data_IF_620746348941
#
_entry.id   IF_620746348941
#
_cell.length_a   1.000
_cell.length_b   1.000
_cell.length_c   1.000
_cell.angle_alpha   90.00
_cell.angle_beta   90.00
_cell.angle_gamma   90.00
#
_symmetry.space_group_name_H-M   'P 1'
#
loop_
_entity.id
_entity.type
_entity.pdbx_description
1 polymer ?
#
# COMPACT_ATOMS: atom_id res chain seq x y z
N UNK A 1 -11.09 0.68 34.31
CA UNK A 1 -9.94 0.87 33.60
C UNK A 1 -8.70 -0.10 34.25
N UNK A 2 -8.14 -0.93 33.41
CA UNK A 2 -7.08 -2.10 33.79
C UNK A 2 -5.71 -1.07 33.99
N UNK A 3 -5.18 -1.17 34.79
CA UNK A 3 -3.91 -0.67 35.22
C UNK A 3 -2.56 -1.22 33.60
N UNK A 4 -2.95 -2.29 33.37
CA UNK A 4 -2.08 -2.71 32.02
C UNK A 4 -2.29 -2.15 31.00
N UNK A 5 -3.97 -1.51 30.65
CA UNK A 5 -4.04 -0.81 29.19
C UNK A 5 -3.33 0.75 29.32
N UNK A 6 -3.38 0.81 30.53
CA UNK A 6 -2.85 2.57 30.56
C UNK A 6 -0.65 2.37 30.36
N UNK A 7 -0.37 1.54 30.86
CA UNK A 7 0.84 1.05 30.56
C UNK A 7 1.42 0.87 29.06
N UNK A 8 0.62 0.41 28.46
CA UNK A 8 0.78 -0.26 27.06
C UNK A 8 0.71 1.14 26.11
N UNK A 9 -0.08 2.19 26.86
CA UNK A 9 -0.52 3.25 25.88
C UNK A 9 0.50 4.20 26.18
N UNK A 10 1.34 4.38 27.32
CA UNK A 10 2.76 5.13 27.24
C UNK A 10 3.59 4.43 26.85
N UNK A 11 3.48 3.55 26.58
CA UNK A 11 5.41 2.84 25.69
C UNK A 11 4.93 2.49 24.21
N UNK A 12 3.98 3.18 23.80
CA UNK A 12 3.64 3.37 22.43
C UNK A 12 4.35 4.68 21.99
N UNK A 13 3.54 5.42 22.92
CA UNK A 13 3.79 7.11 22.80
C UNK A 13 5.32 7.31 22.84
N UNK A 14 6.01 6.63 23.34
CA UNK A 14 7.46 6.59 24.08
C UNK A 14 8.50 6.08 22.70
N UNK A 15 7.78 5.00 22.52
CA UNK A 15 8.87 4.70 20.92
C UNK A 15 8.83 5.53 20.35
N UNK A 16 7.22 6.35 19.91
CA UNK A 16 7.27 7.65 18.81
C UNK A 16 7.79 8.81 18.66
N UNK A 17 8.16 8.94 20.33
CA UNK A 17 9.52 9.84 20.88
C UNK A 17 10.46 9.62 20.56
N UNK A 18 11.24 8.52 20.79
CA UNK A 18 12.19 8.20 20.60
C UNK A 18 12.64 7.52 19.28
N UNK A 19 11.70 7.83 18.12
CA UNK A 19 12.31 7.75 16.93
C UNK A 19 12.60 8.99 16.29
N UNK A 20 12.36 9.94 16.74
CA UNK A 20 12.33 11.40 16.49
C UNK A 20 13.97 12.37 16.89
N UNK A 21 14.27 11.10 17.35
CA UNK A 21 15.94 11.58 18.28
C UNK A 21 16.48 10.82 18.07
N UNK A 22 17.15 10.14 17.13
CA UNK A 22 18.77 9.92 16.83
C UNK A 22 19.10 10.01 15.30
N UNK A 23 19.30 11.02 15.13
CA UNK A 23 20.22 11.45 14.07
C UNK A 23 21.73 12.45 14.30
N UNK A 24 23.01 12.08 14.62
CA UNK A 24 24.09 13.10 14.36
C UNK A 24 24.57 12.43 15.74
N UNK A 25 26.04 11.82 15.85
CA UNK A 25 27.07 12.56 16.54
C UNK A 25 27.94 11.55 16.44
N UNK A 26 29.08 11.85 16.09
CA UNK A 26 30.70 11.25 15.59
C UNK A 26 31.44 10.96 16.99
N UNK A 27 32.31 10.09 17.15
CA UNK A 27 33.64 10.21 17.55
C UNK A 27 34.53 9.21 18.45
N UNK A 28 35.73 8.44 17.73
CA UNK A 28 36.75 8.07 18.02
C UNK A 28 36.77 8.08 19.92
N UNK A 29 37.71 6.68 20.12
CA UNK A 29 39.16 6.89 20.76
C UNK A 29 38.82 5.06 21.55
N UNK A 30 40.11 4.38 21.07
CA UNK A 30 40.99 3.83 22.19
C UNK A 30 41.21 2.38 22.43
N UNK A 31 41.78 1.82 21.97
CA UNK A 31 43.06 0.56 22.28
C UNK A 31 42.60 -0.79 22.84
N UNK A 32 43.12 -1.67 21.75
CA UNK A 32 43.86 -2.72 22.14
C UNK A 32 43.77 -3.71 23.12
N UNK A 33 43.30 -4.67 23.14
CA UNK A 33 44.29 -6.23 23.92
C UNK A 33 43.55 -7.26 23.53
N UNK A 34 44.71 -8.01 23.03
CA UNK A 34 44.56 -9.58 22.42
C UNK A 34 43.90 -10.52 22.75
N UNK A 35 43.73 -11.46 21.28
CA UNK A 35 44.21 -13.17 21.86
C UNK A 35 43.29 -13.85 20.39
N UNK A 36 44.34 -14.65 19.83
CA UNK A 36 44.05 -15.84 18.98
C UNK A 36 42.92 -16.97 19.16
N UNK A 37 42.14 -17.14 18.59
CA UNK A 37 41.78 -18.87 18.48
C UNK A 37 41.99 -19.44 16.56
N UNK A 38 42.89 -19.28 16.53
CA UNK A 38 43.03 -20.30 14.56
C UNK A 38 41.74 -21.21 14.39
N UNK A 39 40.88 -21.31 13.17
CA UNK A 39 40.93 -22.77 12.77
C UNK A 39 41.05 -22.72 11.26
N UNK A 40 42.07 -23.27 10.80
CA UNK A 40 41.89 -23.77 9.30
C UNK A 40 40.46 -24.59 8.50
N UNK A 41 40.11 -24.21 7.44
CA UNK A 41 39.65 -24.87 6.38
C UNK A 41 40.23 -23.77 5.11
N UNK A 42 40.98 -24.83 4.28
CA UNK A 42 41.81 -24.96 3.23
C UNK A 42 40.08 -25.12 1.94
N UNK A 43 40.42 -24.43 0.89
CA UNK A 43 39.81 -25.38 -0.25
C UNK A 43 40.34 -24.13 -1.29
N UNK A 44 41.42 -24.42 -2.19
CA UNK A 44 41.34 -24.27 -4.07
C UNK A 44 41.14 -22.68 -4.48
N UNK A 45 42.07 -22.17 -5.09
CA UNK A 45 42.61 -22.52 -6.53
C UNK A 45 43.68 -21.36 -7.13
N UNK A 46 44.89 -22.27 -7.80
CA UNK A 46 45.66 -20.99 -8.27
C UNK A 46 45.54 -21.07 -10.41
N UNK A 47 46.13 -19.79 -10.40
CA UNK A 47 46.32 -19.86 -11.71
C UNK A 47 45.98 -18.38 -12.51
N UNK A 48 46.87 -17.20 -12.65
CA UNK A 48 48.10 -17.06 -13.14
C UNK A 48 47.28 -16.02 -14.92
N UNK A 49 48.48 -15.07 -14.99
CA UNK A 49 48.55 -14.60 -16.51
C UNK A 49 47.65 -12.97 -16.70
N UNK A 50 47.77 -11.98 -16.17
CA UNK A 50 49.36 -11.19 -17.57
C UNK A 50 48.28 -10.46 -19.04
N UNK A 51 48.16 -9.27 -18.96
CA UNK A 51 49.03 -7.95 -19.16
C UNK A 51 47.99 -6.86 -19.97
N UNK A 52 48.54 -6.03 -19.43
CA UNK A 52 48.81 -4.71 -20.53
C UNK A 52 49.51 -3.10 -19.52
N UNK A 53 50.30 -2.97 -20.85
CA UNK A 53 51.39 -1.71 -20.24
C UNK A 53 50.36 -0.47 -20.56
N UNK A 54 51.08 0.64 -19.65
CA UNK A 54 52.17 1.99 -19.81
C UNK A 54 51.43 2.70 -21.25
N UNK A 55 51.57 3.87 -20.94
CA UNK A 55 51.98 5.41 -20.10
C UNK A 55 51.95 6.34 -20.72
N UNK A 56 51.85 7.63 -19.79
CA UNK A 56 51.59 8.80 -19.76
C UNK A 56 52.15 9.76 -20.60
N UNK A 57 51.83 11.35 -20.59
CA UNK A 57 51.56 12.48 -19.83
C UNK A 57 50.78 13.71 -20.03
N UNK A 58 50.60 14.37 -18.67
CA UNK A 58 50.38 15.84 -18.88
C UNK A 58 50.43 17.00 -19.50
N UNK A 59 49.62 18.25 -19.87
CA UNK A 59 50.32 19.24 -18.70
C UNK A 59 49.05 20.51 -19.09
N UNK A 60 49.34 21.68 -17.92
CA UNK A 60 48.92 23.24 -17.05
C UNK A 60 48.24 23.81 -18.21
N UNK A 61 47.05 24.57 -17.13
CA UNK A 61 47.23 26.14 -16.52
C UNK A 61 46.44 27.16 -17.69
N UNK A 62 45.78 28.32 -17.50
CA UNK A 62 44.97 29.31 -17.48
C UNK A 62 45.12 30.46 -18.63
N UNK A 63 44.50 31.27 -19.12
CA UNK A 63 43.89 32.87 -18.08
C UNK A 63 42.81 33.12 -18.52
N UNK A 64 42.25 34.05 -17.05
CA UNK A 64 41.80 35.95 -16.76
C UNK A 64 41.12 36.57 -18.18
N UNK A 65 40.38 36.77 -17.86
CA UNK A 65 39.43 38.12 -18.19
C UNK A 65 38.77 39.43 -17.19
N UNK A 66 39.23 40.47 -17.44
CA UNK A 66 39.05 41.77 -17.11
C UNK A 66 37.57 42.41 -16.68
N UNK A 67 37.32 42.89 -15.61
CA UNK A 67 37.05 44.32 -15.15
C UNK A 67 36.04 45.39 -16.68
N UNK A 68 34.99 46.15 -16.36
CA UNK A 68 34.36 47.07 -15.63
C UNK A 68 32.92 48.02 -16.89
N UNK A 69 32.15 48.54 -16.48
CA UNK A 69 32.27 49.41 -15.35
C UNK A 69 30.12 49.83 -14.43
N UNK A 70 30.69 50.77 -13.65
CA UNK A 70 29.12 50.91 -12.75
C UNK A 70 28.17 51.88 -13.42
N UNK A 71 27.07 52.53 -12.81
CA UNK A 71 26.36 53.68 -13.39
C UNK A 71 25.74 53.69 -12.06
N UNK A 72 26.32 55.17 -11.10
CA UNK A 72 25.61 55.73 -10.42
C UNK A 72 23.83 57.10 -10.44
N UNK A 73 23.32 56.92 -9.66
CA UNK A 73 22.72 58.68 -9.58
C UNK A 73 21.23 58.43 -9.80
N UNK A 74 19.93 58.51 -9.00
CA UNK A 74 19.91 59.39 -7.44
C UNK A 74 18.61 60.00 -7.28
N UNK A 75 18.16 59.93 -5.85
CA UNK A 75 17.19 61.12 -5.45
C UNK A 75 15.73 60.24 -5.47
N UNK A 76 14.65 60.81 -4.47
CA UNK A 76 14.93 60.65 -3.42
C UNK A 76 13.06 60.93 -3.16
N UNK A 77 12.74 60.38 -1.98
CA UNK A 77 11.70 60.78 -0.56
C UNK A 77 11.89 59.98 0.61
N UNK A 78 11.87 60.55 1.59
CA UNK A 78 12.30 60.63 3.22
C UNK A 78 11.04 60.19 3.40
N UNK A 79 10.43 59.43 4.17
CA UNK A 79 10.73 59.77 5.51
C UNK A 79 10.29 58.30 6.40
N UNK A 80 11.12 58.38 7.35
CA UNK A 80 11.14 57.14 8.45
C UNK A 80 10.57 57.43 9.54
N UNK A 81 9.93 55.94 9.99
CA UNK A 81 10.16 55.87 11.35
C UNK A 81 10.28 54.42 12.29
N UNK A 82 11.38 53.78 12.34
CA UNK A 82 12.04 52.95 13.05
C UNK A 82 11.04 52.26 14.07
N UNK A 83 11.65 50.92 13.87
CA UNK A 83 12.03 50.26 15.11
C UNK A 83 12.36 48.66 15.02
N UNK A 84 12.61 48.20 14.44
CA UNK A 84 14.37 47.43 14.98
C UNK A 84 13.97 46.42 15.84
N UNK A 85 14.59 44.91 15.16
CA UNK A 85 14.93 43.68 15.80
C UNK A 85 15.41 42.78 14.22
N UNK A 86 16.78 43.29 14.00
CA UNK A 86 17.48 42.20 13.41
C UNK A 86 17.47 40.91 13.63
N UNK A 87 17.14 39.68 13.12
CA UNK A 87 18.00 38.66 13.22
C UNK A 87 18.05 38.21 11.67
N UNK A 88 19.37 37.63 11.22
CA UNK A 88 19.76 37.19 9.78
C UNK A 88 19.85 35.77 10.51
N UNK A 89 19.12 35.31 8.90
CA UNK A 89 19.80 33.77 8.76
C UNK A 89 19.49 34.10 7.35
N UNK A 90 20.35 33.64 6.40
CA UNK A 90 20.95 32.92 5.24
C UNK A 90 20.56 31.64 5.65
N UNK A 91 19.27 31.29 4.42
CA UNK A 91 19.53 29.93 3.63
C UNK A 91 18.21 30.00 2.41
N UNK A 92 19.76 30.35 1.71
CA UNK A 92 18.69 29.72 0.25
C UNK A 92 19.07 28.60 0.13
N UNK A 93 18.23 27.80 0.33
CA UNK A 93 18.03 26.55 -0.55
C UNK A 93 16.88 25.82 0.34
N UNK A 94 15.63 25.34 -0.48
CA UNK A 94 14.65 24.59 -0.96
C UNK A 94 13.07 25.24 -1.25
N UNK A 95 13.87 25.05 -2.70
CA UNK A 95 12.54 24.75 -3.45
C UNK A 95 12.50 23.32 -3.19
N UNK A 96 11.22 23.03 -2.92
CA UNK A 96 10.72 21.77 -3.15
C UNK A 96 10.43 21.73 -4.84
N UNK A 97 11.54 20.72 -5.12
CA UNK A 97 10.81 20.43 -6.65
C UNK A 97 9.09 19.97 -6.81
N UNK A 98 8.05 21.05 -7.31
CA UNK A 98 7.19 20.87 -7.83
C UNK A 98 7.30 19.37 -8.88
N UNK A 99 6.65 18.16 -8.80
CA UNK A 99 7.08 17.37 -9.45
C UNK A 99 6.42 17.68 -11.14
N UNK A 100 7.54 17.50 -12.05
CA UNK A 100 7.57 18.00 -13.27
C UNK A 100 6.08 17.20 -13.65
N UNK A 101 4.96 18.57 -14.25
CA UNK A 101 3.54 18.50 -13.88
C UNK A 101 2.96 17.34 -15.37
N UNK A 102 4.35 17.11 -16.32
CA UNK A 102 3.82 16.47 -17.81
C UNK A 102 4.50 14.62 -16.76
N UNK A 103 5.03 14.42 -15.70
CA UNK A 103 5.41 13.06 -14.84
C UNK A 103 4.19 12.66 -14.35
N UNK A 104 2.78 13.55 -13.76
CA UNK A 104 1.35 13.13 -13.65
C UNK A 104 0.70 12.66 -14.21
N UNK A 105 0.83 12.25 -15.60
CA UNK A 105 -0.40 11.71 -16.43
C UNK A 105 -0.59 10.38 -16.64
N UNK A 106 -1.89 10.02 -16.64
CA UNK A 106 -2.10 8.54 -17.44
C UNK A 106 -1.80 8.52 -18.53
N UNK A 107 -1.01 6.87 -18.94
CA UNK A 107 -0.26 6.70 -19.90
C UNK A 107 -0.91 5.34 -20.29
N UNK A 108 -0.91 5.18 -22.02
CA UNK A 108 -1.62 3.45 -22.56
C UNK A 108 0.33 3.11 -22.26
N UNK A 109 0.08 1.77 -22.89
CA UNK A 109 0.99 0.70 -23.01
C UNK A 109 2.04 1.09 -24.11
N UNK A 110 1.93 2.49 -24.56
CA UNK A 110 3.69 2.74 -25.29
C UNK A 110 3.53 3.57 -24.15
N UNK A 111 3.50 4.43 -23.09
CA UNK A 111 4.05 5.41 -22.73
C UNK A 111 3.45 6.46 -22.92
N UNK A 112 2.56 6.77 -24.08
CA UNK A 112 1.58 7.95 -24.42
C UNK A 112 0.87 8.56 -23.46
N UNK A 113 0.92 10.24 -23.08
CA UNK A 113 -0.52 10.53 -22.08
C UNK A 113 -1.89 9.94 -23.15
N UNK A 114 -2.65 9.79 -22.10
CA UNK A 114 -4.24 9.87 -22.67
C UNK A 114 -4.36 10.87 -22.90
N UNK A 115 -4.97 10.97 -24.08
CA UNK A 115 -5.48 11.90 -25.03
C UNK A 115 -7.38 11.90 -24.62
N UNK A 116 -7.82 13.05 -23.73
CA UNK A 116 -9.16 12.76 -23.49
C UNK A 116 -10.14 13.14 -24.91
N UNK A 117 -10.06 13.59 -25.73
CA UNK A 117 -10.90 13.96 -26.87
C UNK A 117 -11.01 12.28 -27.54
N UNK A 118 -10.05 11.39 -27.82
CA UNK A 118 -10.09 9.90 -28.13
C UNK A 118 -11.10 8.87 -27.12
N UNK A 119 -11.21 9.01 -26.41
CA UNK A 119 -11.98 8.52 -25.17
C UNK A 119 -13.12 7.98 -25.64
N UNK A 120 -13.36 6.55 -25.91
CA UNK A 120 -15.32 6.16 -26.51
C UNK A 120 -15.73 5.43 -25.52
N UNK A 121 -15.35 5.78 -24.10
CA UNK A 121 -16.10 4.93 -23.04
C UNK A 121 -16.67 5.92 -22.09
N UNK A 122 -17.67 6.16 -21.63
CA UNK A 122 -18.02 7.09 -20.62
C UNK A 122 -18.40 5.85 -19.26
N UNK A 123 -18.09 6.29 -18.73
CA UNK A 123 -17.47 5.90 -16.96
C UNK A 123 -18.05 6.52 -16.16
N UNK A 124 -19.63 5.25 -15.99
CA UNK A 124 -20.57 5.22 -15.22
C UNK A 124 -20.02 4.58 -13.48
N UNK A 125 -19.11 3.88 -13.25
CA UNK A 125 -18.61 3.56 -11.82
C UNK A 125 -17.55 3.33 -12.19
N UNK A 126 -16.67 3.07 -10.93
CA UNK A 126 -15.45 3.27 -10.24
C UNK A 126 -15.24 2.42 -9.25
N UNK A 127 -14.31 1.26 -9.47
CA UNK A 127 -14.07 0.30 -8.47
C UNK A 127 -11.99 0.90 -8.30
N UNK A 128 -12.25 1.18 -6.87
CA UNK A 128 -10.96 1.53 -6.61
C UNK A 128 -10.38 0.49 -5.42
N UNK A 129 -8.78 -0.02 -5.95
CA UNK A 129 -8.52 -0.64 -4.45
C UNK A 129 -8.10 0.22 -3.39
N UNK A 130 -7.75 -0.25 -2.59
CA UNK A 130 -7.27 0.74 -1.05
C UNK A 130 -6.32 1.13 -0.99
N UNK A 131 -5.02 -0.59 -0.35
CA UNK A 131 -4.04 -0.33 0.08
C UNK A 131 -3.03 -0.21 -1.07
N UNK A 132 -1.85 0.82 -1.35
CA UNK A 132 -0.78 0.93 -2.28
C UNK A 132 -1.81 1.59 -4.10
N UNK A 133 -3.02 1.66 -3.38
CA UNK A 133 -3.68 2.67 -4.58
C UNK A 133 -4.54 3.90 -4.13
N UNK A 134 -5.99 3.83 -3.53
CA UNK A 134 -6.02 5.31 -2.95
C UNK A 134 -5.28 5.73 -1.71
N UNK A 135 -4.76 4.58 -0.89
CA UNK A 135 -4.00 5.36 -0.05
C UNK A 135 -2.77 5.18 0.02
N UNK A 136 -1.86 6.03 0.42
CA UNK A 136 -0.61 6.41 0.33
C UNK A 136 0.59 5.68 1.05
N UNK A 137 1.70 5.85 0.66
CA UNK A 137 2.68 4.50 1.51
C UNK A 137 3.00 4.86 3.38
N UNK A 138 1.86 6.01 3.62
CA UNK A 138 1.36 6.08 5.23
C UNK A 138 -0.09 5.51 5.44
N UNK A 139 -0.58 4.89 4.42
CA UNK A 139 -2.04 3.91 5.20
C UNK A 139 -2.77 5.38 4.89
N UNK A 140 -3.14 6.84 4.51
CA UNK A 140 -3.70 7.56 4.55
C UNK A 140 -4.40 7.90 3.06
N UNK A 141 -5.53 8.15 2.62
CA UNK A 141 -5.94 8.99 1.81
C UNK A 141 -5.57 10.39 2.03
N UNK A 142 -5.38 10.72 0.31
CA UNK A 142 -4.95 12.55 0.42
C UNK A 142 -6.33 12.47 0.25
N UNK A 143 -6.57 14.10 0.78
CA UNK A 143 -7.41 15.02 0.80
C UNK A 143 -8.02 15.15 -0.90
N UNK A 144 -6.72 15.06 -1.55
CA UNK A 144 -7.26 15.50 -3.04
C UNK A 144 -7.86 13.91 -3.75
N UNK A 145 -7.39 12.95 -3.38
CA UNK A 145 -8.33 11.60 -3.76
C UNK A 145 -9.63 11.67 -3.41
N UNK A 146 -9.84 11.92 -1.84
CA UNK A 146 -11.34 12.02 -1.60
C UNK A 146 -11.99 12.93 -2.28
N UNK A 147 -11.60 14.40 -2.04
CA UNK A 147 -12.79 14.93 -3.12
C UNK A 147 -12.98 14.53 -4.23
N UNK A 148 -11.79 13.86 -4.87
CA UNK A 148 -11.74 14.09 -6.25
C UNK A 148 -12.59 12.98 -6.72
N UNK A 149 -13.28 11.84 -5.63
CA UNK A 149 -14.11 10.69 -5.28
C UNK A 149 -15.47 11.46 -5.22
N UNK A 150 -15.51 12.57 -4.48
CA UNK A 150 -16.84 13.32 -4.47
C UNK A 150 -17.53 13.84 -5.28
N UNK A 151 -16.22 14.46 -5.71
CA UNK A 151 -16.64 15.05 -7.45
C UNK A 151 -17.15 14.39 -8.39
N UNK A 152 -16.78 12.92 -8.49
CA UNK A 152 -17.33 11.76 -9.43
C UNK A 152 -18.54 11.80 -8.82
N UNK A 153 -19.07 11.36 -7.56
CA UNK A 153 -20.01 10.98 -7.19
C UNK A 153 -21.29 11.89 -7.30
N UNK A 154 -21.07 13.04 -7.18
CA UNK A 154 -21.95 14.06 -7.73
C UNK A 154 -22.21 14.56 -9.02
N UNK A 155 -21.52 14.16 -9.97
CA UNK A 155 -21.71 13.74 -11.47
C UNK A 155 -22.84 12.56 -11.73
N UNK A 156 -23.09 12.00 -10.66
CA UNK A 156 -23.33 10.26 -11.11
C UNK A 156 -22.63 9.07 -11.00
N UNK A 157 -21.24 9.41 -10.82
CA UNK A 157 -20.67 8.35 -11.03
C UNK A 157 -20.20 7.32 -9.95
N UNK A 158 -21.16 6.24 -9.76
CA UNK A 158 -21.10 5.25 -8.64
C UNK A 158 -19.02 4.65 -8.38
N UNK A 159 -19.10 5.25 -6.97
CA UNK A 159 -18.03 5.13 -6.30
C UNK A 159 -18.06 3.51 -5.82
N UNK A 160 -16.89 2.55 -5.54
CA UNK A 160 -16.78 1.63 -4.72
C UNK A 160 -15.45 1.21 -4.46
N UNK A 161 -15.27 0.48 -3.31
CA UNK A 161 -13.85 0.32 -2.99
C UNK A 161 -13.73 -1.44 -2.90
N UNK A 162 -12.48 -1.25 -3.36
CA UNK A 162 -12.54 -3.44 -3.92
C UNK A 162 -10.95 -3.39 -2.96
N UNK A 163 -11.34 -4.19 -1.99
CA UNK A 163 -10.04 -4.42 -1.22
C UNK A 163 -10.07 -5.59 -0.52
N UNK A 164 -8.17 -5.84 0.19
CA UNK A 164 -8.31 -7.51 0.38
C UNK A 164 -9.16 -7.29 2.08
N UNK A 165 -8.94 -5.75 2.43
CA UNK A 165 -9.36 -5.51 3.74
C UNK A 165 -11.17 -6.20 4.34
N UNK A 166 -11.54 -6.81 5.66
CA UNK A 166 -12.74 -6.63 5.68
C UNK A 166 -13.35 -5.05 5.95
N UNK A 167 -14.44 -5.01 5.50
CA UNK A 167 -15.00 -3.35 6.07
C UNK A 167 -15.00 -3.14 7.07
N UNK A 168 -15.05 -3.55 8.30
CA UNK A 168 -14.51 -2.86 9.61
C UNK A 168 -13.39 -2.27 9.02
N UNK A 169 -12.01 -3.03 8.82
CA UNK A 169 -11.09 -2.12 9.17
C UNK A 169 -11.07 -1.41 7.71
N UNK A 170 -11.18 -1.23 6.34
CA UNK A 170 -11.72 0.07 5.97
C UNK A 170 -11.74 1.09 6.30
N UNK A 171 -13.30 0.40 6.86
CA UNK A 171 -14.12 1.57 7.66
C UNK A 171 -13.46 2.64 9.09
N UNK A 172 -12.16 1.43 9.40
CA UNK A 172 -10.97 2.36 10.52
C UNK A 172 -10.63 2.78 9.82
N UNK A 173 -10.01 2.93 8.73
CA UNK A 173 -8.80 3.81 7.73
C UNK A 173 -9.00 4.78 7.14
N UNK A 174 -10.90 4.95 6.52
CA UNK A 174 -10.92 6.06 5.36
C UNK A 174 -12.55 6.08 5.48
N UNK A 175 -13.01 5.62 6.81
CA UNK A 175 -14.71 6.27 7.22
C UNK A 175 -15.23 7.26 7.54
N UNK A 176 -13.93 8.02 8.31
CA UNK A 176 -14.25 9.53 8.56
C UNK A 176 -14.13 10.05 7.53
N UNK A 177 -12.98 10.33 6.68
CA UNK A 177 -12.75 11.18 5.47
C UNK A 177 -14.01 10.85 4.73
N UNK A 178 -14.22 9.85 4.34
CA UNK A 178 -14.94 9.23 3.31
C UNK A 178 -16.42 10.00 3.82
N UNK A 179 -16.97 9.92 4.23
CA UNK A 179 -18.22 10.40 5.60
C UNK A 179 -18.10 11.88 5.58
N UNK A 180 -17.08 12.73 5.84
CA UNK A 180 -16.95 14.30 5.97
C UNK A 180 -17.51 14.70 4.48
N UNK A 181 -17.31 14.13 3.25
CA UNK A 181 -17.27 14.22 2.11
C UNK A 181 -18.45 13.94 1.05
N UNK A 182 -19.61 13.28 2.14
CA UNK A 182 -20.67 12.78 1.79
C UNK A 182 -20.37 11.47 0.67
N UNK A 183 -19.14 10.96 1.23
CA UNK A 183 -19.14 9.29 0.11
C UNK A 183 -19.81 8.05 1.29
N UNK A 184 -20.16 7.10 1.04
CA UNK A 184 -19.92 5.51 1.43
C UNK A 184 -19.15 4.79 0.90
N UNK A 185 -18.49 3.79 1.90
CA UNK A 185 -17.92 2.60 1.62
C UNK A 185 -19.26 1.55 0.97
N UNK A 186 -20.15 2.00 1.17
CA UNK A 186 -21.30 0.79 0.47
C UNK A 186 -21.92 1.25 -0.99
N UNK A 187 -22.29 0.69 -1.99
CA UNK A 187 -21.67 -0.35 -1.91
C UNK A 187 -19.92 -0.52 -1.85
N UNK A 188 -19.65 -1.73 -2.09
CA UNK A 188 -18.31 -2.42 -1.37
C UNK A 188 -18.18 -3.77 -1.77
N UNK A 189 -16.80 -3.84 -2.48
CA UNK A 189 -15.83 -5.19 -2.48
C UNK A 189 -15.18 -5.61 -1.42
N UNK A 190 -15.01 -6.62 -0.64
CA UNK A 190 -14.08 -6.98 0.49
C UNK A 190 -13.65 -7.82 0.80
N UNK A 191 -12.51 -8.11 1.47
CA UNK A 191 -12.24 -9.78 1.73
C UNK A 191 -11.71 -10.29 0.20
N UNK A 192 -11.04 -9.76 -0.20
CA UNK A 192 -11.10 -9.93 -1.97
C UNK A 192 -12.45 -10.78 -3.01
N UNK A 193 -13.31 -10.22 -2.53
CA UNK A 193 -14.62 -10.08 -3.26
C UNK A 193 -15.55 -11.34 -2.06
N UNK A 194 -15.06 -12.08 -1.23
CA UNK A 194 -15.55 -12.77 -0.43
C UNK A 194 -16.68 -12.29 0.10
N UNK A 195 -16.70 -11.23 0.23
CA UNK A 195 -18.15 -10.57 0.51
C UNK A 195 -17.93 -8.74 -0.18
N UNK A 196 -19.45 -9.07 -0.85
CA UNK A 196 -19.62 -7.69 -1.56
C UNK A 196 -21.07 -7.07 -1.59
N UNK A 197 -20.92 -5.85 -0.88
CA UNK A 197 -22.26 -4.91 -0.34
C UNK A 197 -22.76 -4.71 -1.62
N UNK A 198 -24.55 -4.71 -1.60
CA UNK A 198 -24.87 -3.23 -2.22
C UNK A 198 -25.02 -2.08 -1.52
N UNK A 199 -25.82 -0.99 -2.28
CA UNK A 199 -26.05 0.32 -1.73
C UNK A 199 -26.57 0.25 -0.16
N UNK A 200 -27.15 -0.67 -0.17
CA UNK A 200 -28.33 -0.18 1.18
C UNK A 200 -28.25 -2.08 2.13
N UNK A 201 -26.94 -1.87 2.65
CA UNK A 201 -25.82 -3.24 2.98
C UNK A 201 -26.36 -4.19 2.94
N UNK A 202 -27.38 -4.75 1.93
CA UNK A 202 -27.38 -5.82 1.41
C UNK A 202 -26.21 -6.78 1.21
N UNK A 203 -26.19 -8.16 1.77
CA UNK A 203 -25.32 -8.67 0.81
C UNK A 203 -25.18 -9.71 -0.48
N UNK A 204 -24.53 -8.81 -1.80
CA UNK A 204 -24.41 -9.33 -2.92
C UNK A 204 -23.99 -11.01 -3.07
N UNK A 205 -22.28 -10.89 -2.51
CA UNK A 205 -21.85 -12.01 -2.34
C UNK A 205 -21.44 -12.03 -0.98
N UNK A 206 -21.45 -13.68 -0.43
CA UNK A 206 -21.51 -14.16 1.09
C UNK A 206 -20.69 -15.74 0.58
N UNK A 207 -19.66 -15.31 0.94
CA UNK A 207 -18.63 -16.61 0.36
C UNK A 207 -17.67 -17.08 1.58
N UNK A 208 -18.08 -17.69 2.53
CA UNK A 208 -17.68 -17.99 3.86
C UNK A 208 -16.79 -19.26 3.87
N UNK A 209 -16.08 -19.64 4.45
CA UNK A 209 -15.46 -21.00 4.34
C UNK A 209 -16.18 -22.00 4.98
N UNK A 210 -16.72 -22.95 4.30
CA UNK A 210 -17.34 -24.27 5.09
C UNK A 210 -16.76 -24.97 6.77
N UNK A 211 -17.73 -24.86 7.67
CA UNK A 211 -17.57 -25.30 9.02
C UNK A 211 -16.37 -26.15 8.71
N UNK A 212 -16.64 -27.47 8.56
CA UNK A 212 -15.92 -28.78 8.23
C UNK A 212 -14.91 -28.30 7.63
N UNK A 213 -14.57 -27.49 6.79
CA UNK A 213 -13.39 -26.99 6.41
C UNK A 213 -12.14 -26.53 7.48
N UNK A 214 -13.60 -25.11 8.24
CA UNK A 214 -12.54 -24.37 8.77
C UNK A 214 -12.05 -25.43 10.42
N UNK A 215 -12.72 -26.45 10.80
CA UNK A 215 -12.37 -27.39 11.73
C UNK A 215 -11.21 -28.64 11.53
N UNK A 216 -11.41 -28.56 9.92
CA UNK A 216 -10.25 -29.69 9.41
C UNK A 216 -8.58 -28.65 9.34
N UNK A 217 -9.27 -27.15 8.94
CA UNK A 217 -7.73 -26.55 8.92
C UNK A 217 -7.27 -26.36 10.17
N UNK A 218 -8.15 -25.57 11.61
CA UNK A 218 -7.63 -25.70 12.83
C UNK A 218 -7.19 -26.78 13.40
N UNK A 219 -7.58 -27.99 13.10
CA UNK A 219 -7.17 -28.97 13.61
C UNK A 219 -5.62 -29.22 13.20
N UNK A 220 -5.61 -29.19 11.85
CA UNK A 220 -4.30 -29.09 10.85
C UNK A 220 -3.34 -28.18 11.22
N UNK A 221 -3.26 -27.06 11.93
CA UNK A 221 -2.41 -25.86 12.11
C UNK A 221 -2.37 -26.13 13.56
N UNK A 222 -3.03 -26.90 14.64
CA UNK A 222 -2.79 -27.10 15.80
C UNK A 222 -1.99 -28.15 15.77
N UNK A 223 -1.96 -28.93 14.51
CA UNK A 223 -1.20 -30.39 15.02
C UNK A 223 0.09 -29.82 14.57
N UNK A 224 0.17 -28.86 13.74
CA UNK A 224 1.38 -28.14 12.78
C UNK A 224 2.38 -27.18 14.08
N UNK A 225 1.49 -26.83 15.25
CA UNK A 225 1.97 -25.29 16.24
C UNK A 225 1.83 -24.35 15.51
N UNK A 226 0.63 -23.91 14.21
CA UNK A 226 0.67 -22.84 13.70
C UNK A 226 -0.50 -21.84 14.28
N UNK A 227 -1.54 -22.57 14.46
CA UNK A 227 -3.06 -22.34 15.07
C UNK A 227 -2.89 -20.43 15.99
N UNK A 228 -1.72 -20.16 16.77
CA UNK A 228 -1.52 -19.23 17.83
C UNK A 228 -1.53 -18.27 16.64
N UNK A 229 -0.61 -18.64 15.49
CA UNK A 229 -0.23 -17.57 14.50
C UNK A 229 -1.23 -17.02 13.48
N UNK A 230 -2.17 -17.41 13.96
CA UNK A 230 -3.63 -17.47 13.09
C UNK A 230 -4.43 -16.09 13.05
N UNK A 231 -5.08 -15.61 12.48
CA UNK A 231 -6.07 -14.76 12.42
C UNK A 231 -7.48 -15.08 11.71
N UNK A 232 -8.53 -15.29 12.27
CA UNK A 232 -9.79 -15.35 11.63
C UNK A 232 -10.50 -14.57 11.37
N UNK A 233 -10.87 -14.17 9.84
CA UNK A 233 -11.98 -13.42 9.90
C UNK A 233 -12.95 -13.30 9.41
N UNK A 234 -14.41 -12.68 10.50
CA UNK A 234 -15.60 -12.63 10.20
C UNK A 234 -15.80 -11.42 9.35
N UNK A 235 -17.26 -11.58 8.69
CA UNK A 235 -17.51 -9.96 8.07
C UNK A 235 -17.83 -8.64 9.02
N UNK A 236 -17.33 -9.18 10.30
CA UNK A 236 -17.57 -7.81 11.24
C UNK A 236 -16.61 -7.84 12.15
N UNK A 237 -15.68 -8.78 12.18
CA UNK A 237 -14.37 -9.25 13.34
C UNK A 237 -13.60 -9.88 13.09
N UNK A 238 -12.26 -9.92 13.61
CA UNK A 238 -10.92 -10.85 13.51
C UNK A 238 -11.05 -10.90 14.53
N UNK A 239 -10.51 -12.44 14.45
CA UNK A 239 -10.65 -13.04 15.56
C UNK A 239 -8.85 -14.08 15.92
N UNK A 240 -8.72 -14.25 16.64
CA UNK A 240 -7.04 -14.98 17.29
C UNK A 240 -7.60 -15.80 18.67
N UNK A 241 -6.69 -17.01 18.95
CA UNK A 241 -6.77 -17.78 20.17
C UNK A 241 -6.40 -17.06 20.94
N UNK A 242 -4.85 -16.19 21.13
CA UNK A 242 -4.74 -16.05 22.22
C UNK A 242 -3.50 -14.50 21.76
N UNK A 243 -3.46 -13.85 22.55
CA UNK A 243 -2.19 -12.28 21.83
C UNK A 243 -0.90 -12.53 22.22
N UNK A 244 0.23 -12.84 21.25
CA UNK A 244 1.25 -12.93 21.25
C UNK A 244 2.44 -12.30 20.37
N UNK A 245 3.59 -12.84 20.29
CA UNK A 245 4.61 -11.57 19.34
C UNK A 245 4.05 -11.08 17.64
N UNK A 246 2.92 -12.36 17.40
CA UNK A 246 2.27 -12.18 15.81
C UNK A 246 1.33 -11.37 15.87
N UNK A 247 0.86 -11.41 16.97
CA UNK A 247 -0.14 -9.92 17.21
C UNK A 247 0.23 -8.23 17.08
N UNK A 248 1.47 -8.03 17.17
CA UNK A 248 2.04 -6.81 17.13
C UNK A 248 2.29 -6.32 15.72
N UNK A 249 2.63 -7.73 15.14
CA UNK A 249 2.96 -7.56 13.15
C UNK A 249 1.93 -7.66 12.44
N UNK A 250 0.89 -8.14 12.97
CA UNK A 250 -0.72 -8.05 12.47
C UNK A 250 -1.54 -6.42 12.49
N UNK A 251 -1.06 -6.34 13.90
CA UNK A 251 -1.43 -4.58 13.80
C UNK A 251 -0.64 -3.52 13.22
N UNK A 252 -0.04 -4.19 12.81
CA UNK A 252 1.12 -2.92 11.89
C UNK A 252 0.85 -3.00 10.58
N UNK A 253 -0.24 -3.80 9.88
CA UNK A 253 -0.83 -3.73 8.77
C UNK A 253 -2.38 -3.76 8.82
N UNK A 254 -2.93 -4.38 9.90
CA UNK A 254 -4.26 -4.69 10.30
C UNK A 254 -4.38 -3.73 11.78
N UNK A 255 -5.03 -2.42 11.78
CA UNK A 255 -4.91 -1.85 13.21
C UNK A 255 -6.08 -1.98 13.92
N UNK A 256 -7.04 -3.46 13.61
CA UNK A 256 -8.11 -3.89 14.44
C UNK A 256 -7.52 -4.98 15.32
N UNK A 257 -7.63 -4.74 16.72
CA UNK A 257 -7.52 -5.50 17.48
C UNK A 257 -8.47 -6.83 17.57
N UNK A 258 -7.90 -7.87 17.32
CA UNK A 258 -9.19 -9.66 17.53
C UNK A 258 -9.34 -9.56 18.52
N UNK A 259 -10.56 -10.31 18.58
CA UNK A 259 -11.17 -10.95 19.55
C UNK A 259 -10.39 -12.05 20.34
N UNK A 260 -10.23 -12.29 21.31
CA UNK A 260 -9.77 -13.60 21.57
C UNK A 260 -11.30 -14.80 21.33
N UNK A 261 -11.12 -15.36 21.37
CA UNK A 261 -11.52 -16.68 21.24
C UNK A 261 -11.58 -18.26 21.31
N UNK A 262 -12.52 -18.86 21.71
CA UNK A 262 -12.51 -20.08 21.86
C UNK A 262 -12.77 -21.20 20.77
N UNK A 263 -12.30 -22.30 20.55
CA UNK A 263 -12.69 -23.44 19.86
C UNK A 263 -14.17 -23.36 19.25
N UNK A 264 -15.19 -23.28 20.17
CA UNK A 264 -16.47 -23.42 20.02
C UNK A 264 -17.26 -22.28 19.45
N UNK A 265 -16.71 -21.09 20.12
CA UNK A 265 -16.86 -20.27 19.58
C UNK A 265 -16.35 -20.29 17.75
N UNK A 266 -15.36 -20.32 17.54
CA UNK A 266 -14.78 -20.11 16.36
C UNK A 266 -15.59 -21.61 15.49
N UNK A 267 -16.28 -22.31 15.96
CA UNK A 267 -17.12 -23.48 15.16
C UNK A 267 -17.93 -22.76 15.22
N UNK A 268 -18.33 -22.01 15.58
CA UNK A 268 -20.03 -21.34 15.43
C UNK A 268 -19.75 -20.50 14.68
N UNK A 269 -18.72 -19.34 14.08
CA UNK A 269 -18.28 -18.06 13.26
C UNK A 269 -18.72 -18.74 12.45
N UNK A 270 -19.38 -17.63 11.24
CA UNK A 270 -19.02 -17.63 9.90
C UNK A 270 -17.28 -16.97 9.63
N UNK A 271 -16.32 -17.70 8.89
CA UNK A 271 -14.94 -17.19 8.59
C UNK A 271 -15.17 -17.06 7.05
N UNK A 272 -14.60 -16.09 6.68
CA UNK A 272 -14.53 -15.49 5.02
C UNK A 272 -12.87 -15.85 4.97
N UNK A 273 -11.99 -15.51 5.41
CA UNK A 273 -10.53 -15.71 5.41
C UNK A 273 -10.00 -15.92 6.59
N UNK A 274 -8.65 -16.60 6.62
CA UNK A 274 -7.27 -17.28 7.52
C UNK A 274 -6.17 -16.45 7.20
N UNK A 275 -5.58 -15.64 7.66
CA UNK A 275 -4.63 -14.99 7.91
C UNK A 275 -3.53 -15.74 8.96
N UNK A 276 -2.14 -16.23 8.15
CA UNK A 276 -1.70 -17.05 9.00
C UNK A 276 -0.15 -16.08 9.12
N UNK A 277 0.31 -15.50 10.02
CA UNK A 277 1.64 -14.41 10.27
C UNK A 277 2.67 -15.20 10.75
N UNK A 278 3.87 -15.26 9.91
CA UNK A 278 4.88 -16.27 9.43
C UNK A 278 5.70 -15.26 9.30
N UNK A 279 7.40 -15.98 10.04
CA UNK A 279 8.70 -15.57 9.12
C UNK A 279 9.13 -15.83 7.79
N UNK A 280 9.96 -14.81 7.72
CA UNK A 280 10.96 -15.31 5.92
C UNK A 280 11.14 -16.59 5.61
N UNK A 281 11.95 -16.54 7.44
CA UNK A 281 12.50 -18.61 7.15
C UNK A 281 11.34 -19.70 7.19
N UNK A 282 10.16 -19.29 7.37
CA UNK A 282 9.16 -20.79 7.28
C UNK A 282 8.16 -20.12 6.46
N UNK A 283 7.88 -18.98 5.64
CA UNK A 283 6.58 -19.29 4.49
C UNK A 283 6.70 -20.26 3.91
N UNK A 284 8.08 -20.09 2.62
CA UNK A 284 8.09 -21.15 1.77
C UNK A 284 7.70 -22.70 2.23
N UNK A 285 7.98 -23.30 3.49
CA UNK A 285 7.60 -24.68 4.39
C UNK A 285 6.16 -24.66 4.60
N UNK A 286 5.92 -23.41 5.01
CA UNK A 286 4.45 -23.57 5.60
C UNK A 286 3.26 -23.32 4.34
N UNK A 287 3.52 -22.74 3.75
CA UNK A 287 3.13 -22.19 2.28
C UNK A 287 2.89 -23.68 1.38
N UNK A 288 3.94 -24.16 1.84
CA UNK A 288 3.66 -25.21 0.51
C UNK A 288 2.94 -26.70 1.81
N UNK A 289 2.97 -26.51 2.74
CA UNK A 289 2.51 -28.10 3.60
C UNK A 289 0.95 -27.71 2.92
N UNK A 290 0.57 -25.89 3.63
CA UNK A 290 -1.17 -26.20 3.11
C UNK A 290 -1.86 -26.10 1.73
N UNK A 291 -0.89 -25.86 0.83
CA UNK A 291 -1.20 -25.77 -0.48
C UNK A 291 -1.53 -27.31 -0.76
N UNK A 292 -0.46 -28.16 -0.45
CA UNK A 292 -0.32 -29.71 -0.32
C UNK A 292 -1.81 -30.22 0.39
N UNK A 293 -1.91 -29.95 0.90
CA UNK A 293 -3.16 -30.05 2.21
C UNK A 293 -4.47 -29.92 1.91
N UNK A 294 -4.26 -29.08 1.87
CA UNK A 294 -6.45 -28.04 0.85
C UNK A 294 -6.23 -27.51 -0.33
N UNK A 295 -5.31 -27.06 -1.35
CA UNK A 295 -5.46 -26.32 -2.65
C UNK A 295 -6.20 -26.86 -3.55
N UNK A 296 -7.36 -27.97 -2.86
CA UNK A 296 -8.60 -28.55 -3.20
C UNK A 296 -9.58 -28.17 -2.85
N UNK A 297 -9.61 -28.04 -2.34
CA UNK A 297 -10.49 -27.10 -1.17
C UNK A 297 -10.91 -25.50 -1.20
N UNK A 298 -10.05 -25.08 -0.79
CA UNK A 298 -9.66 -23.67 -1.18
C UNK A 298 -8.41 -22.76 -1.41
N UNK A 299 -8.91 -21.45 -1.52
CA UNK A 299 -7.50 -20.87 -1.77
C UNK A 299 -6.20 -20.96 -0.87
N UNK A 300 -5.49 -20.83 -1.88
CA UNK A 300 -3.66 -20.89 -0.63
C UNK A 300 -2.81 -19.82 -1.47
N UNK A 301 -2.85 -18.28 -0.92
CA UNK A 301 -2.11 -17.74 -1.36
C UNK A 301 -0.97 -17.03 -0.33
N UNK A 302 0.15 -16.45 -1.19
CA UNK A 302 1.11 -15.90 -0.57
C UNK A 302 1.32 -14.18 -0.94
N UNK A 303 0.42 -13.02 -0.46
CA UNK A 303 0.21 -12.07 -0.91
C UNK A 303 1.70 -11.30 -0.87
N UNK A 304 2.57 -11.10 0.26
CA UNK A 304 3.44 -10.68 0.98
C UNK A 304 4.50 -11.81 1.64
N UNK A 305 5.63 -11.49 1.62
CA UNK A 305 6.94 -12.27 2.45
C UNK A 305 6.53 -12.61 3.99
N UNK A 306 5.48 -12.50 4.84
CA UNK A 306 5.44 -12.48 6.06
C UNK A 306 3.60 -13.56 6.23
N UNK A 307 2.86 -13.23 5.40
CA UNK A 307 1.58 -13.87 4.89
C UNK A 307 1.71 -15.01 4.15
N UNK A 308 0.52 -15.60 4.88
CA UNK A 308 -0.39 -17.43 3.86
C UNK A 308 -2.08 -17.18 4.46
N UNK A 309 -2.46 -16.83 2.98
CA UNK A 309 -3.99 -16.53 3.05
C UNK A 309 -4.95 -17.78 2.49
N UNK A 310 -5.77 -17.92 3.33
CA UNK A 310 -6.20 -18.86 2.83
C UNK A 310 -8.42 -18.15 3.02
N UNK A 311 -8.68 -18.45 1.80
CA UNK A 311 -9.76 -18.07 1.58
C UNK A 311 -10.67 -18.59 0.12
N UNK A 312 -12.24 -18.53 -0.08
CA UNK A 312 -12.92 -19.10 -1.05
C UNK A 312 -12.53 -19.44 -2.38
N UNK A 313 -11.89 -20.57 -3.12
CA UNK A 313 -11.60 -20.91 -4.78
C UNK A 313 -12.11 -19.73 -5.45
N UNK A 314 -13.63 -19.60 -5.60
CA UNK A 314 -14.38 -18.47 -6.49
C UNK A 314 -14.38 -17.59 -6.34
N UNK A 315 -13.64 -16.78 -5.69
CA UNK A 315 -13.62 -15.08 -5.14
C UNK A 315 -12.07 -14.54 -5.12
N UNK A 316 -12.40 -13.16 -6.33
CA UNK A 316 -11.71 -12.24 -6.42
C UNK A 316 -12.60 -11.04 -6.45
N UNK A 317 -12.02 -10.09 -7.20
CA UNK A 317 -12.33 -8.63 -6.67
C UNK A 317 -13.44 -8.86 -8.14
N UNK A 318 -13.03 -8.93 -8.87
CA UNK A 318 -13.79 -9.09 -10.19
C UNK A 318 -15.20 -9.53 -9.90
N UNK A 319 -14.90 -10.89 -9.49
CA UNK A 319 -16.31 -11.29 -9.34
C UNK A 319 -17.56 -10.15 -8.88
N UNK A 320 -16.87 -9.65 -7.94
CA UNK A 320 -17.82 -8.49 -6.78
C UNK A 320 -18.07 -7.05 -8.16
N UNK A 321 -17.06 -7.02 -8.79
CA UNK A 321 -17.45 -5.96 -10.12
C UNK A 321 -18.52 -6.58 -11.10
N UNK A 322 -18.56 -7.78 -11.25
CA UNK A 322 -19.71 -8.50 -11.82
C UNK A 322 -21.18 -7.62 -11.55
N UNK A 323 -21.38 -8.16 -10.27
CA UNK A 323 -22.43 -8.59 -9.32
C UNK A 323 -23.04 -6.93 -9.39
N UNK A 324 -22.09 -5.98 -8.62
CA UNK A 324 -22.52 -4.46 -8.92
C UNK A 324 -22.63 -3.77 -9.99
N UNK A 325 -21.73 -4.32 -11.10
CA UNK A 325 -22.18 -3.81 -12.70
C UNK A 325 -23.32 -4.25 -13.32
N UNK A 326 -23.83 -5.58 -12.88
CA UNK A 326 -25.02 -6.39 -12.97
C UNK A 326 -26.69 -5.76 -11.98
N UNK A 327 -25.74 -4.98 -11.23
CA UNK A 327 -26.79 -4.80 -9.87
C UNK A 327 -27.33 -3.40 -9.85
N UNK A 328 -26.69 -2.71 -10.59
CA UNK A 328 -26.90 -1.16 -11.51
C UNK A 328 -26.96 -1.09 -12.95
N UNK A 329 -26.78 -2.41 -13.55
CA UNK A 329 -27.48 -2.18 -15.01
C UNK A 329 -26.48 -1.39 -15.54
N UNK A 330 -24.99 -1.44 -15.72
CA UNK A 330 -23.89 -1.15 -15.90
C UNK A 330 -22.97 -1.98 -16.62
N UNK A 331 -22.61 -1.84 -17.88
CA UNK A 331 -21.97 -2.68 -18.86
C UNK A 331 -20.63 -2.55 -18.39
N UNK A 332 -19.87 -3.76 -17.86
CA UNK A 332 -18.12 -3.80 -17.89
C UNK A 332 -17.58 -2.70 -18.83
N UNK A 333 -17.93 -2.97 -19.81
CA UNK A 333 -17.18 -1.54 -20.76
C UNK A 333 -17.27 -0.05 -20.06
N UNK A 334 -17.94 0.43 -19.23
CA UNK A 334 -18.17 2.20 -18.61
C UNK A 334 -17.79 1.54 -17.28
N UNK A 335 -16.86 0.88 -17.02
CA UNK A 335 -16.33 0.32 -15.81
C UNK A 335 -14.57 0.76 -15.91
N UNK A 336 -14.82 1.38 -14.51
CA UNK A 336 -13.08 2.03 -14.43
C UNK A 336 -12.73 1.31 -13.56
N UNK A 337 -11.64 0.51 -13.44
CA UNK A 337 -10.86 0.04 -11.96
C UNK A 337 -9.49 0.60 -11.96
N UNK A 338 -8.74 0.42 -10.49
CA UNK A 338 -7.71 0.89 -10.35
C UNK A 338 -7.16 -0.01 -9.15
N UNK A 339 -5.88 -0.13 -9.30
CA UNK A 339 -5.27 -0.94 -8.72
C UNK A 339 -3.56 -1.41 -8.78
N UNK A 340 -2.90 -1.79 -7.76
CA UNK A 340 -1.72 -2.30 -7.46
C UNK A 340 -1.12 -3.76 -7.37
N UNK A 341 -1.85 -4.65 -6.91
CA UNK A 341 -1.76 -5.99 -6.49
C UNK A 341 -1.96 -7.40 -7.53
N UNK A 342 -2.01 -8.30 -7.17
CA UNK A 342 -2.02 -9.24 -7.99
C UNK A 342 -3.47 -9.56 -7.76
N UNK A 343 -4.29 -9.24 -6.57
CA UNK A 343 -5.18 -9.24 -6.11
C UNK A 343 -6.52 -8.51 -7.01
N UNK A 344 -5.50 -7.38 -7.85
CA UNK A 344 -6.42 -6.93 -8.82
C UNK A 344 -6.62 -7.05 -10.36
N UNK A 345 -5.80 -8.08 -10.99
CA UNK A 345 -5.49 -8.37 -11.65
C UNK A 345 -6.41 -8.63 -12.90
N UNK A 346 -7.69 -9.51 -12.00
CA UNK A 346 -8.67 -9.63 -12.75
C UNK A 346 -10.09 -8.98 -13.12
N UNK A 347 -9.71 -7.88 -12.37
CA UNK A 347 -10.80 -6.69 -12.27
C UNK A 347 -10.17 -5.59 -13.28
N UNK A 348 -8.72 -5.64 -13.06
CA UNK A 348 -8.20 -4.36 -14.34
C UNK A 348 -8.29 -5.36 -16.11
N UNK A 349 -8.47 -6.47 -15.91
CA UNK A 349 -8.22 -7.16 -16.98
C UNK A 349 -9.65 -7.07 -17.67
N UNK A 350 -10.74 -7.09 -16.75
CA UNK A 350 -12.26 -7.33 -17.14
C UNK A 350 -13.00 -6.35 -17.32
N UNK A 351 -13.00 -4.97 -17.32
CA UNK A 351 -13.16 -3.63 -17.22
C UNK A 351 -12.61 -3.02 -18.08
N UNK A 352 -13.61 -2.01 -19.25
CA UNK A 352 -13.97 -1.43 -20.03
C UNK A 352 -12.63 -0.27 -20.13
N UNK A 353 -12.42 0.23 -18.55
CA UNK A 353 -11.28 1.15 -18.96
C UNK A 353 -10.37 0.45 -17.06
N UNK A 354 -9.13 0.47 -16.97
CA UNK A 354 -8.28 -0.28 -15.78
C UNK A 354 -7.21 0.77 -15.82
N UNK A 355 -6.32 1.01 -14.80
CA UNK A 355 -5.25 1.94 -14.64
C UNK A 355 -4.77 0.99 -13.66
N UNK A 356 -3.86 0.44 -13.73
CA UNK A 356 -2.37 0.13 -12.87
C UNK A 356 -1.36 1.30 -12.70
N UNK A 357 -1.52 1.93 -11.13
CA UNK A 357 -0.60 2.91 -10.61
C UNK A 357 0.69 2.66 -10.53
N UNK A 358 1.73 3.73 -10.47
CA UNK A 358 3.19 3.53 -10.91
C UNK A 358 3.99 2.90 -10.15
N UNK A 359 3.61 2.99 -8.75
CA UNK A 359 4.38 1.60 -7.75
C UNK A 359 3.28 -0.31 -7.92
N UNK A 360 3.24 -0.45 -8.82
CA UNK A 360 2.65 -1.26 -8.81
C UNK A 360 3.30 -2.61 -9.58
N UNK A 361 3.59 -3.69 -9.47
CA UNK A 361 4.19 -4.66 -9.97
C UNK A 361 3.91 -4.88 -11.58
N UNK A 362 5.22 -5.21 -12.09
CA UNK A 362 5.27 -5.34 -13.58
C UNK A 362 4.38 -6.13 -14.32
N UNK A 363 4.07 -7.54 -13.76
CA UNK A 363 2.44 -8.44 -13.64
C UNK A 363 1.39 -7.44 -13.61
N UNK A 364 1.31 -6.40 -12.89
CA UNK A 364 -0.20 -5.56 -12.38
C UNK A 364 -0.27 -4.79 -13.85
N UNK A 365 0.71 -3.67 -13.80
CA UNK A 365 0.84 -2.99 -14.79
C UNK A 365 0.24 -3.85 -16.46
N UNK A 366 0.94 -5.18 -16.60
CA UNK A 366 0.55 -5.77 -18.25
C UNK A 366 -0.83 -5.88 -17.88
N UNK A 367 -1.99 -6.14 -17.25
CA UNK A 367 -2.86 -6.51 -16.84
C UNK A 367 -3.87 -5.03 -17.28
N UNK A 368 -3.34 -4.10 -16.87
CA UNK A 368 -4.05 -2.84 -17.10
C UNK A 368 -4.54 -2.26 -18.51
N UNK A 369 -5.01 -1.45 -18.92
CA UNK A 369 -5.39 -1.01 -20.25
C UNK A 369 -4.48 0.44 -20.21
N UNK A 370 -3.83 1.31 -19.00
CA UNK A 370 -3.21 2.09 -18.81
C UNK A 370 -2.41 2.03 -17.30
N UNK A 371 -1.27 3.07 -17.34
CA UNK A 371 -0.46 3.42 -16.30
C UNK A 371 -0.60 4.67 -15.77
N UNK A 372 -0.82 4.49 -14.30
CA UNK A 372 -1.29 6.41 -13.38
C UNK A 372 -0.02 6.58 -12.91
N UNK A 373 -0.30 7.48 -12.03
CA UNK A 373 1.07 8.09 -11.48
C UNK A 373 0.95 6.66 -9.75
N UNK A 374 2.00 7.24 -8.79
CA UNK A 374 2.16 5.93 -8.01
C UNK A 374 0.84 6.75 -7.09
N UNK A 375 0.95 5.96 -6.04
CA UNK A 375 -0.61 6.20 -4.97
C UNK A 375 -0.01 7.16 -3.94
N UNK A 376 1.45 7.55 -3.77
CA UNK A 376 1.87 8.88 -3.30
C UNK A 376 1.75 10.17 -4.46
N UNK A 377 1.19 9.98 -5.56
CA UNK A 377 1.25 11.29 -6.14
C UNK A 377 -0.84 11.10 -7.15
N UNK A 378 -1.35 11.16 -5.86
CA UNK A 378 -2.79 11.12 -6.28
C UNK A 378 -3.49 10.08 -7.15
N UNK A 379 -3.41 9.32 -7.32
CA UNK A 379 -3.33 8.48 -8.81
C UNK A 379 -4.71 8.45 -9.17
N UNK A 380 -5.30 8.15 -7.81
CA UNK A 380 -7.38 8.06 -8.28
C UNK A 380 -7.22 9.70 -8.28
N UNK A 381 -7.50 10.48 -8.19
CA UNK A 381 -7.18 11.88 -8.69
C UNK A 381 -7.21 12.24 -10.15
N UNK A 382 -5.83 11.77 -10.10
CA UNK A 382 -5.28 11.39 -11.93
C UNK A 382 -6.64 10.62 -13.10
N UNK A 383 -6.48 9.47 -12.22
CA UNK A 383 -7.57 8.42 -12.83
C UNK A 383 -9.04 9.28 -13.56
N UNK A 384 -9.81 9.67 -12.58
CA UNK A 384 -11.14 10.60 -12.12
C UNK A 384 -10.74 11.46 -13.30
N UNK A 385 -9.81 12.41 -13.21
CA UNK A 385 -9.63 13.76 -13.70
C UNK A 385 -9.36 12.86 -15.67
N UNK A 386 -9.08 11.80 -15.82
CA UNK A 386 -9.22 11.73 -17.20
C UNK A 386 -10.20 11.20 -17.78
N UNK A 387 -10.14 10.06 -16.97
CA UNK A 387 -11.95 9.30 -17.86
C UNK A 387 -12.99 9.61 -17.07
N UNK A 388 -13.29 10.69 -16.02
CA UNK A 388 -14.52 11.20 -15.63
C UNK A 388 -14.59 12.50 -16.06
N UNK A 389 -13.58 13.42 -16.45
CA UNK A 389 -13.47 14.67 -16.52
C UNK A 389 -14.01 15.69 -15.11
N UNK A 390 -13.26 15.27 -14.27
CA UNK A 390 -13.26 15.80 -12.49
C UNK A 390 -12.29 17.50 -12.51
#
# INVERSE_FOLDING_TARGET
>A
MNPKLIQISLSLLLMCLCKAHSNDKNNNNGVVITKSNRLLSELENNEVGVEAYEDQPFYKDQPIYKEQPVYEDQSNYEDQLYYDDQLEYDDQSLYEEQPNHEMLVVRDKNGKPVDKNNLKNNVKIVFSDLDGTLLNGHHKASKLNIESLAKAQNKGIKIVIATGRPLFSANYLIGEDMKKNNLSLMPGIYLNGCTTYGPNDDIIIDNYIDKKLIMDIYNFSKENNLVNRMVWYSSKKAYMFEMNEYTDRYLTFEPIIPDIIDEETLKNTKIYKILIILNEENISSVFKIYQDKFSDRISVSNPITTYVELFHYNTNKFEGVKELCKHFDISLNDALAIGDGDNDIEMLQGVGTSIAVQNAASETKKSAKYVGPSNNDDAVHHALRTFCGI
#
